data_IF_395604727949
#
_entry.id   IF_395604727949
#
_cell.length_a   1.000
_cell.length_b   1.000
_cell.length_c   1.000
_cell.angle_alpha   90.00
_cell.angle_beta   90.00
_cell.angle_gamma   90.00
#
_symmetry.space_group_name_H-M   'P 1'
#
loop_
_entity.id
_entity.type
_entity.pdbx_description
1 polymer ?
#
# COMPACT_ATOMS: atom_id res chain seq x y z
N UNK A 1 7.69 1.82 15.93
CA UNK A 1 6.83 1.25 15.59
C UNK A 1 7.66 1.30 13.69
N UNK A 2 7.17 0.03 13.34
CA UNK A 2 7.56 -0.71 11.66
C UNK A 2 6.22 -0.89 11.34
N UNK A 3 5.76 -0.67 10.38
CA UNK A 3 4.99 -0.73 8.98
C UNK A 3 5.29 -1.60 7.71
N UNK A 4 5.26 -2.79 7.77
CA UNK A 4 5.76 -3.32 6.56
C UNK A 4 3.89 -3.87 5.54
N UNK A 5 4.33 -2.60 4.38
CA UNK A 5 2.74 -3.76 3.61
C UNK A 5 3.59 -4.17 2.10
N UNK A 6 2.73 -5.42 1.99
CA UNK A 6 2.69 -5.95 0.87
C UNK A 6 1.95 -5.28 -0.08
N UNK A 7 2.14 -5.57 -1.27
CA UNK A 7 1.31 -4.86 -2.25
C UNK A 7 1.07 -5.89 -3.27
N UNK A 8 0.33 -6.82 -3.06
CA UNK A 8 0.17 -7.52 -4.89
C UNK A 8 -0.21 -7.29 -5.84
N UNK A 9 0.41 -7.48 -6.99
CA UNK A 9 -0.37 -6.46 -8.11
C UNK A 9 -1.42 -7.74 -8.50
N UNK A 10 -1.28 -8.42 -8.44
CA UNK A 10 -2.90 -9.23 -8.92
C UNK A 10 -3.92 -8.90 -8.35
N UNK A 11 -4.30 -8.69 -7.21
CA UNK A 11 -4.74 -8.36 -5.91
C UNK A 11 -5.49 -6.81 -6.32
N UNK A 12 -4.20 -5.97 -6.48
CA UNK A 12 -4.49 -4.54 -6.84
C UNK A 12 -4.89 -4.05 -8.04
N UNK A 13 -4.88 -4.96 -9.39
CA UNK A 13 -5.36 -4.47 -10.85
C UNK A 13 -6.68 -5.07 -10.74
N UNK A 14 -6.97 -6.54 -10.00
CA UNK A 14 -8.24 -7.17 -10.05
C UNK A 14 -8.44 -7.54 -11.73
N UNK A 15 -9.44 -7.10 -11.92
CA UNK A 15 -10.14 -7.52 -13.25
C UNK A 15 -9.87 -6.47 -14.46
N UNK A 16 -9.01 -5.27 -14.09
CA UNK A 16 -8.61 -4.70 -15.15
C UNK A 16 -7.61 -5.20 -16.32
N UNK A 17 -8.40 -5.08 -17.51
CA UNK A 17 -7.22 -6.27 -18.55
C UNK A 17 -6.72 -4.89 -18.98
N UNK A 18 -7.01 -3.42 -18.62
CA UNK A 18 -6.47 -2.30 -19.52
C UNK A 18 -4.92 -1.71 -18.82
N UNK A 19 -4.49 -2.46 -17.77
CA UNK A 19 -3.08 -2.24 -16.57
C UNK A 19 -2.22 -2.71 -16.64
N UNK A 20 -0.70 -2.18 -16.56
CA UNK A 20 -0.10 -3.45 -16.20
C UNK A 20 0.03 -3.33 -14.82
N UNK A 21 0.13 -4.85 -14.17
CA UNK A 21 -0.11 -4.99 -12.15
C UNK A 21 1.08 -4.45 -11.75
N UNK A 22 2.23 -4.98 -12.54
CA UNK A 22 3.29 -4.34 -11.74
C UNK A 22 4.01 -2.77 -11.96
N UNK A 23 3.57 -2.28 -12.62
CA UNK A 23 3.63 -0.83 -12.83
C UNK A 23 2.88 -0.40 -11.81
N UNK A 24 1.17 -0.57 -11.93
CA UNK A 24 0.24 -0.12 -11.38
C UNK A 24 0.23 -0.30 -9.46
N UNK A 25 1.53 -1.79 -9.21
CA UNK A 25 1.53 -1.62 -8.34
C UNK A 25 2.88 -1.31 -7.31
N UNK A 26 3.75 -0.81 -8.59
CA UNK A 26 4.64 -0.31 -7.86
C UNK A 26 4.47 1.68 -7.71
N UNK A 27 3.57 2.01 -8.50
CA UNK A 27 3.14 3.69 -8.55
C UNK A 27 2.23 3.86 -7.21
N UNK A 28 1.16 2.34 -6.98
CA UNK A 28 0.47 2.49 -5.39
C UNK A 28 1.59 2.68 -4.44
N UNK A 29 2.52 1.69 -4.53
CA UNK A 29 3.28 1.20 -3.15
C UNK A 29 4.11 2.76 -2.77
N UNK A 30 4.52 3.39 -3.67
CA UNK A 30 5.41 4.35 -3.63
C UNK A 30 4.69 6.08 -3.10
N UNK A 31 3.22 6.05 -3.67
CA UNK A 31 2.21 6.68 -3.22
C UNK A 31 2.15 6.61 -1.55
N UNK A 32 1.77 5.10 -1.54
CA UNK A 32 1.66 4.77 0.50
C UNK A 32 2.38 5.29 0.98
N UNK A 33 3.88 4.96 0.63
CA UNK A 33 4.85 4.80 1.06
C UNK A 33 5.01 6.46 1.66
N UNK A 34 5.01 7.16 0.77
CA UNK A 34 5.08 8.47 0.96
C UNK A 34 3.87 8.92 1.93
N UNK A 35 2.62 8.51 2.01
CA UNK A 35 1.38 9.04 2.42
C UNK A 35 1.55 8.09 3.99
N UNK A 36 2.19 7.13 4.47
CA UNK A 36 2.43 6.33 5.11
C UNK A 36 3.72 7.29 6.53
N UNK A 37 4.86 7.92 5.56
CA UNK A 37 6.20 8.41 6.12
C UNK A 37 5.31 10.32 6.70
N UNK A 38 4.26 10.24 6.04
CA UNK A 38 3.70 11.84 6.37
C UNK A 38 2.89 11.54 7.44
N UNK A 39 2.28 10.38 7.51
CA UNK A 39 1.47 10.09 8.90
C UNK A 39 1.94 10.03 10.34
N UNK A 40 3.30 9.40 9.79
CA UNK A 40 4.28 8.57 11.24
C UNK A 40 5.40 8.72 10.50
N UNK A 41 6.37 10.13 10.54
CA UNK A 41 7.85 10.80 10.10
C UNK A 41 8.55 9.43 11.25
N UNK A 42 8.62 9.11 12.26
CA UNK A 42 9.17 8.81 13.08
C UNK A 42 9.56 6.73 12.59
N UNK A 43 7.77 6.23 12.39
CA UNK A 43 8.03 5.07 11.67
C UNK A 43 9.30 4.92 11.00
N UNK A 44 9.51 3.39 10.86
CA UNK A 44 10.19 3.00 9.90
C UNK A 44 9.09 2.00 9.16
N UNK A 45 9.09 2.44 7.82
CA UNK A 45 7.96 2.37 7.00
C UNK A 45 8.43 1.75 5.63
N UNK A 46 8.23 0.51 5.22
CA UNK A 46 8.41 -0.38 3.91
C UNK A 46 7.30 -0.77 3.23
N UNK A 47 7.28 -0.68 1.92
CA UNK A 47 6.36 -0.76 0.86
C UNK A 47 7.04 -2.03 -0.62
N UNK A 48 6.49 -2.99 -0.24
CA UNK A 48 7.21 -4.23 -1.13
C UNK A 48 6.27 -4.87 -1.60
N UNK A 49 6.35 -5.46 -2.75
CA UNK A 49 5.40 -5.81 -3.98
C UNK A 49 5.36 -7.49 -3.30
N UNK A 50 4.36 -7.76 -3.55
CA UNK A 50 4.01 -9.35 -3.23
C UNK A 50 3.20 -9.88 -2.40
N UNK A 51 2.62 -11.15 -2.32
CA UNK A 51 1.44 -11.54 -1.82
C UNK A 51 2.14 -12.16 -0.27
N UNK A 52 0.98 -12.40 0.67
CA UNK A 52 -0.61 -11.79 0.39
C UNK A 52 -0.39 -10.64 0.55
N UNK A 53 -1.14 -9.77 0.13
CA UNK A 53 -1.25 -8.56 0.42
C UNK A 53 -1.91 -7.51 1.67
N UNK A 54 -1.53 -6.75 2.20
CA UNK A 54 -1.84 -6.27 3.69
C UNK A 54 -0.55 -5.74 4.64
N UNK A 55 -0.59 -4.88 5.56
CA UNK A 55 0.27 -4.33 6.23
C UNK A 55 0.52 -5.81 7.87
N UNK A 56 1.67 -5.54 7.76
CA UNK A 56 2.44 -6.45 9.22
C UNK A 56 2.52 -4.86 9.93
N UNK A 57 2.39 -4.78 10.98
CA UNK A 57 2.29 -3.64 12.23
C UNK A 57 3.49 -4.25 13.37
N UNK A 58 4.41 -3.55 14.09
CA UNK A 58 5.39 -3.90 15.19
C UNK A 58 5.78 -2.79 15.88
N UNK A 59 5.77 -3.07 16.81
CA UNK A 59 5.91 -2.24 17.75
C UNK A 59 5.38 -0.75 17.97
N UNK A 60 3.80 -0.81 18.29
CA UNK A 60 2.66 -0.07 18.36
C UNK A 60 2.10 -0.24 19.40
N UNK A 61 1.59 0.85 20.14
CA UNK A 61 0.80 0.78 21.56
C UNK A 61 -0.60 0.18 20.92
N UNK A 62 -1.14 0.54 19.95
CA UNK A 62 -2.41 0.35 19.66
C UNK A 62 -2.42 -0.18 17.82
N UNK A 63 -1.67 -1.38 17.95
CA UNK A 63 -1.71 -2.10 16.40
C UNK A 63 -3.06 -2.27 15.52
N UNK A 64 -4.32 -2.26 16.48
CA UNK A 64 -5.82 -2.36 15.74
C UNK A 64 -5.95 -1.24 14.99
N UNK A 65 -5.75 0.24 16.16
CA UNK A 65 -5.83 1.61 15.36
C UNK A 65 -4.68 1.72 14.49
N UNK A 66 -3.66 1.53 14.29
CA UNK A 66 -2.82 1.86 13.40
C UNK A 66 -3.69 0.89 12.03
N UNK A 67 -3.34 -0.14 11.82
CA UNK A 67 -3.85 -1.05 11.34
C UNK A 67 -5.17 -0.57 10.20
N UNK A 68 -6.30 0.15 11.01
CA UNK A 68 -7.58 0.54 10.41
C UNK A 68 -7.39 1.74 9.83
N UNK A 69 -5.91 2.65 9.99
CA UNK A 69 -5.68 3.92 9.22
C UNK A 69 -4.59 3.53 8.20
N UNK A 70 -3.72 2.66 8.13
CA UNK A 70 -3.22 2.36 7.23
C UNK A 70 -3.82 1.74 6.35
N UNK A 71 -5.17 0.48 6.42
CA UNK A 71 -6.14 0.31 5.12
C UNK A 71 -6.88 1.24 4.85
N UNK A 72 -7.18 2.81 5.73
CA UNK A 72 -7.92 3.83 5.29
C UNK A 72 -6.89 4.46 4.10
N UNK A 73 -5.93 4.52 4.46
CA UNK A 73 -5.11 5.32 3.58
C UNK A 73 -4.94 4.80 2.33
N UNK A 74 -4.73 3.54 2.20
CA UNK A 74 -4.42 2.45 1.03
C UNK A 74 -5.86 2.44 0.37
N UNK A 75 -6.71 2.24 1.00
CA UNK A 75 -8.42 2.36 0.05
C UNK A 75 -8.30 3.75 -0.38
N UNK A 76 -8.15 4.73 0.10
CA UNK A 76 -8.03 5.71 -0.63
C UNK A 76 -7.57 5.98 -1.64
N UNK A 77 -6.37 5.74 -1.41
CA UNK A 77 -5.39 5.53 -2.54
C UNK A 77 -5.64 4.78 -3.58
N UNK A 78 -5.96 3.80 -3.34
CA UNK A 78 -6.61 2.95 -4.34
C UNK A 78 -7.88 3.43 -5.15
N UNK A 79 -8.91 4.75 -4.48
CA UNK A 79 -10.12 4.85 -5.26
C UNK A 79 -9.32 6.23 -6.45
N UNK A 80 -8.41 6.45 -5.77
CA UNK A 80 -7.64 7.88 -6.30
C UNK A 80 -7.27 7.02 -7.61
N UNK A 81 -6.74 5.75 -8.30
CA UNK A 81 -6.95 5.52 -9.69
C UNK A 81 -5.37 5.65 -10.08
N UNK A 82 -4.25 5.12 -9.30
CA UNK A 82 -2.88 4.88 -9.72
C UNK A 82 -2.71 3.74 -10.52
N UNK A 83 -3.13 3.67 -12.16
CA UNK A 83 -3.57 3.26 -12.71
C UNK A 83 -2.79 3.26 -13.89
N UNK A 84 -1.83 2.17 -14.36
CA UNK A 84 -1.00 2.38 -15.28
C UNK A 84 -1.05 1.57 -16.83
N UNK A 85 -1.48 2.27 -17.72
CA UNK A 85 -2.44 1.28 -19.17
C UNK A 85 -1.09 0.47 -20.11
N UNK A 86 -1.53 -0.91 -20.41
CA UNK A 86 -0.44 -1.16 -21.30
C UNK A 86 0.09 -0.25 -22.41
N UNK A 87 1.42 0.07 -22.89
CA UNK A 87 1.82 0.81 -23.72
C UNK A 87 1.97 -0.27 -24.95
#
# INVERSE_FOLDING_TARGET
MKVLFRVDPAYLAGANLGVDPEASAAAFGAALESALRAAWPSAEVEVVLGAPHGAAITGAADVAAVQREVDGLARGLRGAGHWIAYR
#
